data_IF_687249420435
#
_entry.id   IF_687249420435
#
_cell.length_a   1.000
_cell.length_b   1.000
_cell.length_c   1.000
_cell.angle_alpha   90.00
_cell.angle_beta   90.00
_cell.angle_gamma   90.00
#
_symmetry.space_group_name_H-M   'P 1'
#
loop_
_entity.id
_entity.type
_entity.pdbx_description
1 polymer ?
#
# COMPACT_ATOMS: atom_id res chain seq x y z
N UNK A 1 6.84 -5.04 -0.80
CA UNK A 1 5.90 -5.51 -1.58
C UNK A 1 5.39 -6.94 -1.59
N UNK A 2 5.42 -7.79 -0.79
CA UNK A 2 4.54 -9.26 -0.36
C UNK A 2 3.05 -9.03 0.10
N UNK A 3 2.83 -7.95 1.05
CA UNK A 3 1.29 -8.16 1.07
C UNK A 3 0.14 -8.13 0.00
N UNK A 4 0.51 -7.39 -1.09
CA UNK A 4 -0.49 -7.25 -2.29
C UNK A 4 -0.41 -8.06 -3.38
N UNK A 5 0.39 -8.70 -3.21
CA UNK A 5 0.62 -10.18 -4.04
C UNK A 5 -0.34 -11.44 -3.44
N UNK A 6 -0.88 -11.24 -2.62
CA UNK A 6 -1.92 -12.03 -1.40
C UNK A 6 -3.22 -12.00 -1.47
N UNK A 7 -3.04 -10.67 -1.76
CA UNK A 7 -4.79 -10.10 -2.39
C UNK A 7 -5.97 -10.82 -3.16
N UNK A 8 -6.48 -11.21 -3.21
CA UNK A 8 -7.78 -11.38 -3.97
C UNK A 8 -7.19 -11.44 -6.03
N UNK A 9 -6.84 -12.37 -6.40
CA UNK A 9 -6.24 -12.64 -7.58
C UNK A 9 -7.90 -11.80 -8.75
N UNK A 10 -9.11 -12.01 -8.30
CA UNK A 10 -9.99 -11.16 -8.91
C UNK A 10 -10.09 -9.73 -8.40
N UNK A 11 -8.94 -9.16 -7.55
CA UNK A 11 -8.83 -7.62 -8.00
C UNK A 11 -7.96 -7.19 -8.86
N UNK A 12 -6.52 -8.22 -8.91
CA UNK A 12 -5.07 -8.20 -9.82
C UNK A 12 -5.63 -8.41 -11.33
N UNK A 13 -6.56 -7.98 -11.85
CA UNK A 13 -6.63 -8.62 -12.75
C UNK A 13 -5.62 -7.50 -14.16
N UNK A 14 -4.74 -7.00 -14.04
CA UNK A 14 -4.00 -6.28 -14.20
C UNK A 14 -2.41 -6.53 -14.45
N UNK A 15 -1.53 -6.40 -15.91
CA UNK A 15 -0.35 -6.19 -16.00
C UNK A 15 0.27 -5.84 -15.18
N UNK A 16 1.64 -5.61 -14.81
CA UNK A 16 2.79 -5.32 -13.84
C UNK A 16 2.78 -4.08 -13.04
N UNK A 17 1.99 -3.13 -13.89
CA UNK A 17 2.02 -1.68 -14.18
C UNK A 17 0.58 -1.13 -13.29
N UNK A 18 -0.25 -1.97 -12.29
CA UNK A 18 -1.57 -1.25 -11.74
C UNK A 18 -1.37 -1.41 -10.11
N UNK A 19 -0.25 -2.26 -9.59
CA UNK A 19 0.06 -2.31 -7.79
C UNK A 19 -0.03 -0.88 -7.57
N UNK A 20 0.73 0.13 -8.01
CA UNK A 20 0.60 1.27 -7.56
C UNK A 20 -0.72 2.09 -6.84
N UNK A 21 -1.92 1.67 -8.21
CA UNK A 21 -2.87 2.19 -8.26
C UNK A 21 -3.96 1.17 -7.27
N UNK A 22 -3.61 0.09 -7.08
CA UNK A 22 -4.06 -1.05 -6.00
C UNK A 22 -4.26 -0.12 -4.57
N UNK A 23 -2.52 -0.04 -4.58
CA UNK A 23 -1.79 0.28 -3.02
C UNK A 23 -2.74 1.48 -2.44
N UNK A 24 -2.84 2.14 -3.39
CA UNK A 24 -3.13 3.96 -3.19
C UNK A 24 -4.27 3.39 -3.09
N UNK A 25 -5.51 3.14 -3.56
CA UNK A 25 -7.13 2.77 -3.45
C UNK A 25 -7.03 2.39 -2.17
N UNK A 26 -6.31 1.13 -1.53
CA UNK A 26 -6.56 0.71 -0.24
C UNK A 26 -5.99 1.54 0.86
N UNK A 27 -5.17 2.45 0.18
CA UNK A 27 -4.34 3.54 1.69
C UNK A 27 -5.68 4.75 1.50
N UNK A 28 -6.03 4.75 0.59
CA UNK A 28 -7.34 5.94 1.19
C UNK A 28 -8.27 5.44 1.88
N UNK A 29 -8.62 3.87 1.26
CA UNK A 29 -9.94 3.40 1.97
C UNK A 29 -9.70 3.21 3.32
N UNK A 30 -8.99 3.02 4.09
CA UNK A 30 -8.35 3.19 5.28
C UNK A 30 -9.30 4.15 6.63
N UNK A 31 -8.94 5.35 5.74
CA UNK A 31 -9.78 6.83 6.70
C UNK A 31 -9.94 7.79 5.89
N UNK A 32 -10.63 8.26 6.04
CA UNK A 32 -11.08 9.94 4.83
C UNK A 32 -10.33 10.70 5.16
N UNK A 33 -9.31 10.55 5.98
CA UNK A 33 -8.41 11.67 6.21
C UNK A 33 -6.91 11.50 5.74
N UNK A 34 -6.66 10.54 4.98
CA UNK A 34 -5.54 10.12 5.08
C UNK A 34 -5.38 10.33 3.50
N UNK A 35 -4.48 11.02 2.75
CA UNK A 35 -3.96 12.09 1.29
C UNK A 35 -2.65 11.20 0.99
N UNK A 36 -2.92 9.88 0.41
CA UNK A 36 -1.47 9.45 0.16
C UNK A 36 -0.40 10.72 -0.98
N UNK A 37 1.02 10.71 -0.93
CA UNK A 37 1.72 11.82 -1.82
C UNK A 37 2.76 10.93 -2.58
N UNK A 38 1.83 10.23 -3.92
CA UNK A 38 2.89 9.15 -4.60
C UNK A 38 3.56 10.27 -5.40
N UNK A 39 5.19 9.73 -4.94
CA UNK A 39 5.51 10.56 -6.04
C UNK A 39 6.70 9.57 -7.27
N UNK A 40 6.39 10.27 -8.29
CA UNK A 40 7.44 9.40 -9.42
C UNK A 40 7.62 9.95 -10.51
N UNK A 41 8.93 9.91 -11.49
CA UNK A 41 9.63 10.76 -12.18
C UNK A 41 8.86 10.28 -13.73
N UNK A 42 7.96 9.20 -13.77
CA UNK A 42 7.62 8.83 -15.07
C UNK A 42 5.58 8.91 -15.06
N UNK A 43 5.48 9.96 -16.16
CA UNK A 43 4.13 10.52 -16.42
C UNK A 43 3.26 8.94 -16.64
N UNK A 44 3.08 8.28 -17.08
CA UNK A 44 2.39 6.96 -17.15
C UNK A 44 2.20 6.05 -15.80
N UNK A 45 3.15 6.52 -14.87
CA UNK A 45 2.80 6.12 -13.37
C UNK A 45 1.93 6.91 -12.75
N UNK A 46 2.05 8.18 -13.28
CA UNK A 46 1.21 9.42 -12.51
C UNK A 46 -0.21 9.17 -12.87
N UNK A 47 -0.34 8.82 -14.17
CA UNK A 47 -1.33 8.63 -14.86
C UNK A 47 -2.41 7.71 -13.91
N UNK A 48 -1.68 6.44 -14.31
CA UNK A 48 -1.97 5.03 -13.63
C UNK A 48 -2.44 5.68 -11.59
N UNK A 49 -1.67 6.07 -10.99
CA UNK A 49 -1.70 6.35 -9.65
C UNK A 49 -3.01 7.63 -9.44
N UNK A 50 -3.08 7.98 -10.26
CA UNK A 50 -4.07 9.02 -10.03
C UNK A 50 -5.50 7.98 -10.26
N UNK A 51 -5.58 7.27 -10.90
CA UNK A 51 -7.08 6.57 -11.26
C UNK A 51 -7.37 5.34 -9.56
N UNK A 52 -6.37 5.43 -8.81
CA UNK A 52 -6.64 4.62 -7.43
C UNK A 52 -7.39 5.45 -7.18
N UNK A 53 -8.09 6.72 -7.09
CA UNK A 53 -9.31 7.12 -6.29
C UNK A 53 -11.10 6.92 -7.05
N UNK A 54 -10.67 6.41 -8.46
CA UNK A 54 -11.83 5.50 -8.82
C UNK A 54 -12.05 3.76 -8.39
N UNK A 55 -10.97 3.54 -7.56
CA UNK A 55 -10.92 2.05 -7.58
C UNK A 55 -11.98 1.90 -6.11
N UNK A 56 -12.96 1.31 -6.48
CA UNK A 56 -14.36 0.68 -4.73
C UNK A 56 -13.43 -0.45 -4.45
N UNK A 57 -12.66 -0.71 -3.46
CA UNK A 57 -12.84 -2.11 -2.52
C UNK A 57 -13.65 -2.29 -1.47
N UNK A 58 -14.15 -3.65 -1.35
CA UNK A 58 -15.03 -3.82 -0.57
C UNK A 58 -14.49 -4.31 0.46
N UNK A 59 -15.93 -4.71 1.28
CA UNK A 59 -14.89 -5.12 2.98
C UNK A 59 -14.50 -6.50 2.42
N UNK A 60 -14.75 -7.31 2.24
CA UNK A 60 -14.12 -8.52 1.77
C UNK A 60 -12.48 -8.54 1.31
N UNK A 61 -12.63 -7.62 0.00
CA UNK A 61 -10.95 -7.20 -0.24
C UNK A 61 -10.09 -6.79 0.87
N UNK A 62 -10.65 -5.48 1.63
CA UNK A 62 -9.78 -5.43 2.37
C UNK A 62 -9.29 -5.69 3.95
N UNK A 63 -10.57 -7.35 4.25
CA UNK A 63 -10.49 -8.07 4.90
C UNK A 63 -9.57 -9.53 4.65
N UNK A 64 -9.19 -9.09 3.44
CA UNK A 64 -7.77 -10.05 2.90
C UNK A 64 -6.87 -9.27 2.67
N UNK A 65 -6.72 -8.20 2.80
CA UNK A 65 -5.55 -8.03 2.45
C UNK A 65 -4.79 -7.88 4.31
N UNK A 66 -5.82 -6.98 4.83
CA UNK A 66 -5.37 -7.13 6.02
C UNK A 66 -4.72 -8.94 6.96
N UNK A 67 -5.53 -9.43 6.62
CA UNK A 67 -4.97 -10.90 7.19
C UNK A 67 -4.08 -11.46 6.49
N UNK A 68 -3.35 -11.05 5.10
CA UNK A 68 -2.41 -11.09 4.36
C UNK A 68 -1.27 -10.05 5.15
N UNK A 69 -1.79 -8.65 5.53
CA UNK A 69 -0.68 -7.98 5.73
C UNK A 69 -0.16 -8.17 7.57
N UNK A 70 -1.17 -8.98 7.86
CA UNK A 70 -0.47 -9.58 9.68
C UNK A 70 0.39 -10.93 9.20
N UNK A 71 0.27 -11.86 8.49
CA UNK A 71 1.40 -12.46 8.12
C UNK A 71 2.77 -12.20 8.09
N UNK A 72 2.89 -10.78 7.67
CA UNK A 72 4.61 -10.33 7.59
C UNK A 72 5.03 -9.98 8.36
N UNK A 73 6.55 -10.64 8.72
CA UNK A 73 7.42 -10.56 9.78
C UNK A 73 7.97 -9.03 9.71
N UNK A 74 7.90 -8.39 10.69
CA UNK A 74 8.86 -6.82 10.50
C UNK A 74 10.10 -7.22 10.74
N UNK A 75 10.94 -7.01 9.83
CA UNK A 75 12.28 -7.22 9.91
C UNK A 75 13.05 -5.77 10.36
N UNK A 76 13.98 -4.77 11.15
CA UNK A 76 14.89 -4.60 11.19
C UNK A 76 14.41 -3.38 11.65
N UNK A 77 14.89 -2.27 12.19
CA UNK A 77 14.69 -1.00 13.70
C UNK A 77 14.54 -0.13 12.23
N UNK A 78 13.41 1.16 12.45
CA UNK A 78 13.63 2.45 11.70
C UNK A 78 15.28 2.88 11.79
N UNK A 79 15.93 2.98 13.01
CA UNK A 79 17.06 3.40 13.27
C UNK A 79 17.97 2.57 13.83
N UNK A 80 19.17 2.94 13.35
CA UNK A 80 20.05 1.80 14.04
C UNK A 80 20.12 2.28 15.92
N UNK A 81 21.16 1.10 16.30
CA UNK A 81 20.67 1.16 17.79
C UNK A 81 21.21 2.85 18.50
N UNK A 82 22.76 3.20 17.77
CA UNK A 82 23.40 4.42 18.43
C UNK A 82 22.40 5.67 18.08
N UNK A 83 21.05 6.07 17.01
CA UNK A 83 20.33 6.66 16.84
C UNK A 83 18.58 6.35 17.58
N UNK A 84 18.52 5.54 17.70
CA UNK A 84 17.55 5.28 18.58
C UNK A 84 17.91 5.84 20.30
N UNK A 85 19.28 5.61 20.80
CA UNK A 85 19.45 6.24 22.34
C UNK A 85 19.60 7.86 21.94
N UNK A 86 19.66 8.91 20.94
CA UNK A 86 19.47 10.05 21.03
C UNK A 86 18.11 10.47 20.93
N UNK A 87 17.14 9.30 20.38
CA UNK A 87 15.67 9.58 21.05
C UNK A 87 15.11 9.00 22.37
N UNK A 88 14.58 10.05 22.96
CA UNK A 88 14.35 10.22 24.40
C UNK A 88 13.10 9.37 24.95
N UNK A 89 12.78 8.15 24.03
CA UNK A 89 11.65 7.11 24.77
C UNK A 89 12.38 6.03 25.90
#
# INVERSE_FOLDING_TARGET
MSVLLQAPKAILQGGPFQWGRITLAWLLAQKPWIVPIPCTTKLHRLEENLGAADVTLTAGDLAAIETAARAIAIEGERYPAALLATTGN
#
